data_IF_750038514803
#
_entry.id   IF_750038514803
#
_cell.length_a   1.000
_cell.length_b   1.000
_cell.length_c   1.000
_cell.angle_alpha   90.00
_cell.angle_beta   90.00
_cell.angle_gamma   90.00
#
_symmetry.space_group_name_H-M   'P 1'
#
loop_
_entity.id
_entity.type
_entity.pdbx_description
1 polymer ?
#
# COMPACT_ATOMS: atom_id res chain seq x y z
N UNK A 1 -43.47 -24.80 -0.62
CA UNK A 1 -42.74 -23.65 -0.73
C UNK A 1 -42.55 -22.82 0.28
N UNK A 2 -41.24 -22.74 0.88
CA UNK A 2 -40.97 -22.04 1.82
C UNK A 2 -40.56 -20.57 1.72
N UNK A 3 -41.09 -19.88 2.47
CA UNK A 3 -41.04 -18.48 1.79
C UNK A 3 -39.87 -17.87 1.93
N UNK A 4 -38.71 -18.58 2.39
CA UNK A 4 -37.30 -18.23 2.77
C UNK A 4 -36.39 -18.47 1.45
N UNK A 5 -36.66 -19.22 0.72
CA UNK A 5 -35.88 -19.28 -0.63
C UNK A 5 -35.93 -18.49 -1.48
N UNK A 6 -36.89 -17.87 -2.07
CA UNK A 6 -36.86 -16.68 -3.34
C UNK A 6 -35.82 -15.69 -2.54
N UNK A 7 -35.55 -15.27 -1.07
CA UNK A 7 -34.98 -14.26 -0.76
C UNK A 7 -33.83 -14.66 -0.94
N UNK A 8 -33.11 -15.55 -0.51
CA UNK A 8 -31.66 -15.93 -0.16
C UNK A 8 -30.84 -15.07 -1.64
N UNK A 9 -31.34 -15.18 -2.79
CA UNK A 9 -30.00 -14.60 -4.11
C UNK A 9 -30.29 -13.65 -3.82
N UNK A 10 -31.26 -12.48 -4.10
CA UNK A 10 -31.72 -11.58 -3.66
C UNK A 10 -30.15 -10.85 -2.65
N UNK A 11 -30.40 -11.33 -1.38
CA UNK A 11 -29.91 -10.90 -0.37
C UNK A 11 -28.15 -11.56 -0.34
N UNK A 12 -27.83 -12.62 -0.87
CA UNK A 12 -26.53 -12.76 -1.61
C UNK A 12 -26.03 -11.66 -2.89
N UNK A 13 -26.86 -11.01 -3.83
CA UNK A 13 -26.05 -9.78 -4.39
C UNK A 13 -25.57 -8.79 -3.56
N UNK A 14 -26.70 -8.36 -2.77
CA UNK A 14 -26.26 -7.15 -1.43
C UNK A 14 -25.28 -7.42 -0.82
N UNK A 15 -24.71 -8.76 -0.42
CA UNK A 15 -23.33 -9.39 0.26
C UNK A 15 -22.22 -9.54 -0.56
N UNK A 16 -22.92 -9.67 -2.05
CA UNK A 16 -21.71 -9.74 -3.00
C UNK A 16 -20.94 -8.46 -3.54
N UNK A 17 -21.83 -7.48 -3.75
CA UNK A 17 -21.56 -6.28 -3.88
C UNK A 17 -20.59 -5.08 -3.14
N UNK A 18 -21.11 -5.75 -1.41
CA UNK A 18 -20.67 -5.22 -0.28
C UNK A 18 -19.38 -5.55 -0.16
N UNK A 19 -19.03 -7.04 -0.20
CA UNK A 19 -17.56 -7.38 -0.41
C UNK A 19 -16.77 -7.33 -1.53
N UNK A 20 -17.22 -7.00 -2.34
CA UNK A 20 -16.38 -6.42 -3.95
C UNK A 20 -16.06 -4.53 -3.26
N UNK A 21 -16.97 -3.81 -2.79
CA UNK A 21 -16.52 -2.62 -1.97
C UNK A 21 -15.74 -2.51 -1.19
N UNK A 22 -16.16 -3.39 -0.39
CA UNK A 22 -14.92 -3.48 0.89
C UNK A 22 -13.44 -4.18 0.22
N UNK A 23 -13.34 -5.13 -0.30
CA UNK A 23 -12.27 -5.08 -0.79
C UNK A 23 -11.46 -4.66 -1.93
N UNK A 24 -12.38 -3.06 -2.67
CA UNK A 24 -11.82 -1.94 -3.27
C UNK A 24 -11.30 -0.96 -2.54
N UNK A 25 -11.66 -1.16 -0.88
CA UNK A 25 -11.47 0.09 -0.13
C UNK A 25 -10.05 -0.23 0.68
N UNK A 26 -9.67 -1.85 0.95
CA UNK A 26 -8.67 -2.33 1.35
C UNK A 26 -7.47 -2.49 0.14
N UNK A 27 -7.43 -2.52 -0.77
CA UNK A 27 -6.83 -2.45 -2.12
C UNK A 27 -6.44 -0.75 -2.33
N UNK A 28 -7.52 -0.22 -1.97
CA UNK A 28 -6.78 1.33 -1.45
C UNK A 28 -6.20 1.86 -0.85
N UNK A 29 -6.97 1.56 0.24
CA UNK A 29 -6.31 2.03 1.55
C UNK A 29 -4.78 1.17 1.71
N UNK A 30 -4.24 -0.03 1.19
CA UNK A 30 -3.16 -0.77 0.78
C UNK A 30 -2.18 0.26 -0.23
N UNK A 31 -2.89 0.84 -1.32
CA UNK A 31 -2.27 1.59 -2.19
C UNK A 31 -1.10 2.65 -1.58
N UNK A 32 -2.30 3.31 -0.98
CA UNK A 32 -1.76 4.58 -0.30
C UNK A 32 -1.07 4.67 0.74
N UNK A 33 -0.85 3.24 1.72
CA UNK A 33 -0.05 3.30 2.20
C UNK A 33 1.40 3.10 1.91
N UNK A 34 1.27 1.70 0.77
CA UNK A 34 2.89 1.86 -0.15
C UNK A 34 3.45 2.59 -1.06
N UNK A 35 2.32 3.43 -1.13
CA UNK A 35 2.90 4.95 -2.00
C UNK A 35 3.61 6.11 -1.48
N UNK A 36 3.04 5.98 0.40
CA UNK A 36 3.73 6.89 1.37
C UNK A 36 4.68 5.79 1.28
N UNK A 37 4.91 4.80 1.71
CA UNK A 37 6.20 4.14 1.77
C UNK A 37 7.34 4.49 1.44
N UNK A 38 7.13 4.44 0.11
CA UNK A 38 8.08 4.84 -1.39
C UNK A 38 8.55 5.63 -1.44
N UNK A 39 8.06 6.94 -1.34
CA UNK A 39 8.52 8.01 -1.46
C UNK A 39 8.94 8.59 0.03
N UNK A 40 8.78 7.85 1.08
CA UNK A 40 9.82 8.02 2.43
C UNK A 40 11.00 7.37 2.19
N UNK A 41 11.49 6.14 2.06
CA UNK A 41 12.12 5.07 1.06
C UNK A 41 13.13 5.93 0.05
N UNK A 42 12.81 6.67 -0.80
CA UNK A 42 13.08 6.88 -2.16
C UNK A 42 13.66 8.09 -1.20
N UNK A 43 13.73 9.42 -0.27
CA UNK A 43 14.07 9.99 0.27
C UNK A 43 15.14 9.70 1.08
N UNK A 44 14.54 8.82 2.14
CA UNK A 44 15.53 8.00 3.05
C UNK A 44 17.22 7.50 2.05
N UNK A 45 17.13 7.01 1.09
CA UNK A 45 17.99 6.77 -0.10
C UNK A 45 19.01 7.59 -0.77
N UNK A 46 18.04 8.41 -1.21
CA UNK A 46 18.58 10.10 -1.25
C UNK A 46 19.24 10.91 -0.44
N UNK A 47 18.79 10.62 0.92
CA UNK A 47 19.62 11.24 1.67
C UNK A 47 21.08 10.88 2.64
N UNK A 48 21.34 9.21 2.21
CA UNK A 48 22.19 8.54 2.30
C UNK A 48 23.33 8.87 1.17
N UNK A 49 22.69 8.70 -0.38
CA UNK A 49 23.72 8.78 -1.56
C UNK A 49 24.30 10.18 -1.04
N UNK A 50 23.86 11.45 -0.79
CA UNK A 50 24.10 12.41 -0.62
C UNK A 50 24.82 12.50 0.46
N UNK A 51 24.71 11.52 1.90
CA UNK A 51 25.94 11.85 2.53
C UNK A 51 26.96 11.17 2.47
N UNK A 52 26.67 9.95 1.59
CA UNK A 52 28.09 9.54 1.03
C UNK A 52 28.91 10.34 0.36
N UNK A 53 28.22 11.30 -0.45
CA UNK A 53 28.64 11.79 -1.73
C UNK A 53 29.41 13.30 -1.34
N UNK A 54 28.63 13.77 -0.15
CA UNK A 54 29.47 15.01 0.29
C UNK A 54 30.57 14.58 1.70
N UNK A 55 30.49 13.29 2.09
CA UNK A 55 31.42 12.73 2.76
C UNK A 55 32.23 12.52 2.59
N UNK A 56 32.52 12.07 0.89
CA UNK A 56 33.91 11.62 0.03
C UNK A 56 34.65 13.43 -0.68
N UNK A 57 33.79 13.97 -1.04
CA UNK A 57 33.92 15.40 -1.19
C UNK A 57 34.97 16.21 -0.08
N UNK A 58 34.55 16.19 0.99
CA UNK A 58 34.88 17.05 1.75
C UNK A 58 36.17 16.08 2.48
N UNK A 59 36.13 14.88 2.38
CA UNK A 59 37.28 14.24 3.54
C UNK A 59 38.10 13.39 2.46
N UNK A 60 37.72 12.93 1.08
CA UNK A 60 38.98 12.20 0.56
C UNK A 60 39.46 13.39 -0.47
N UNK A 61 39.02 14.62 -1.32
CA UNK A 61 38.92 15.11 -2.28
C UNK A 61 38.43 16.66 -2.07
N UNK A 62 39.14 17.19 -1.04
CA UNK A 62 39.17 18.35 -0.64
C UNK A 62 38.92 19.59 -1.60
N UNK A 63 38.43 20.32 -2.15
CA UNK A 63 38.20 21.29 -3.30
C UNK A 63 39.55 22.38 -2.57
N UNK A 64 40.28 22.53 -3.29
CA UNK A 64 41.62 23.86 -3.01
C UNK A 64 40.89 25.49 -3.50
N UNK A 65 39.52 25.33 -3.46
CA UNK A 65 38.92 26.66 -3.44
C UNK A 65 37.77 26.34 -2.31
N UNK A 66 38.48 27.71 -1.77
CA UNK A 66 37.85 27.74 0.03
C UNK A 66 36.15 27.55 0.08
N UNK A 67 35.27 28.40 -0.49
CA UNK A 67 34.25 28.67 -0.98
C UNK A 67 33.81 27.19 -1.33
N UNK A 68 34.52 26.51 -2.41
CA UNK A 68 33.48 25.33 -2.29
C UNK A 68 33.79 24.23 -1.59
N UNK A 69 34.72 23.93 -0.50
CA UNK A 69 34.69 23.28 0.86
C UNK A 69 34.40 23.89 1.42
N UNK A 70 33.98 24.70 1.86
CA UNK A 70 32.83 25.68 2.69
C UNK A 70 31.62 25.03 2.62
N UNK A 71 30.93 25.44 1.22
CA UNK A 71 29.57 25.13 1.07
C UNK A 71 29.18 23.71 1.02
N UNK A 72 30.36 22.20 0.78
CA UNK A 72 30.34 20.82 0.59
C UNK A 72 30.07 20.87 2.54
N UNK A 73 31.03 21.08 3.44
CA UNK A 73 30.91 20.98 4.57
C UNK A 73 29.82 21.42 5.19
N UNK A 74 29.52 22.77 4.67
CA UNK A 74 27.68 22.87 5.13
C UNK A 74 26.89 22.10 4.61
N UNK A 75 26.31 21.55 3.62
CA UNK A 75 25.75 20.70 2.62
C UNK A 75 26.13 19.41 3.95
N UNK A 76 27.34 19.04 3.38
CA UNK A 76 27.03 17.65 4.77
C UNK A 76 26.09 17.69 6.15
N UNK A 77 26.81 18.75 6.51
CA UNK A 77 26.04 19.05 8.25
C UNK A 77 24.78 19.41 8.14
N UNK A 78 23.85 19.56 7.11
CA UNK A 78 22.31 19.62 6.74
C UNK A 78 21.81 18.25 6.48
N UNK A 79 22.46 18.03 5.62
CA UNK A 79 22.31 16.04 5.06
C UNK A 79 22.61 15.60 6.26
N UNK A 80 23.00 15.99 7.36
CA UNK A 80 23.56 15.05 8.34
C UNK A 80 22.40 15.15 9.52
N UNK A 81 22.37 16.27 9.33
CA UNK A 81 20.99 17.06 10.90
C UNK A 81 19.59 16.62 10.39
N UNK A 82 19.21 16.99 8.83
CA UNK A 82 18.30 16.37 8.11
C UNK A 82 17.73 14.85 8.34
N UNK A 83 19.43 13.57 8.25
CA UNK A 83 19.02 12.13 8.87
C UNK A 83 18.64 12.02 10.58
N UNK A 84 19.33 12.83 11.52
CA UNK A 84 19.07 12.95 13.17
C UNK A 84 17.70 13.44 12.73
N UNK A 85 16.93 14.88 12.05
CA UNK A 85 15.39 14.72 12.24
C UNK A 85 14.97 13.58 12.07
N UNK A 86 14.80 13.12 11.17
CA UNK A 86 13.93 12.29 10.31
C UNK A 86 13.88 11.27 11.29
N UNK A 87 15.25 10.69 11.67
CA UNK A 87 15.38 9.34 13.10
C UNK A 87 14.30 9.73 14.01
N UNK A 88 14.58 11.38 14.34
CA UNK A 88 13.92 11.59 15.77
C UNK A 88 12.77 11.59 15.83
N UNK A 89 12.14 12.47 14.44
CA UNK A 89 10.99 12.53 13.73
C UNK A 89 9.96 11.31 14.58
N UNK A 90 10.83 9.76 14.56
CA UNK A 90 9.97 8.26 14.84
C UNK A 90 9.32 8.00 13.09
N UNK A 91 9.79 8.96 11.94
CA UNK A 91 8.76 8.90 10.53
C UNK A 91 9.06 7.96 10.25
N UNK A 92 10.15 7.07 10.23
CA UNK A 92 10.35 5.49 10.02
C UNK A 92 9.79 4.66 10.16
N UNK A 93 9.62 4.32 11.99
CA UNK A 93 8.53 3.22 12.68
C UNK A 93 7.29 3.53 12.34
N UNK A 94 7.18 5.07 11.58
CA UNK A 94 5.80 5.21 11.91
C UNK A 94 4.88 4.63 10.53
N UNK A 95 5.81 5.13 9.51
CA UNK A 95 5.29 5.30 8.33
C UNK A 95 5.71 3.89 7.28
N UNK A 96 6.62 3.47 7.51
CA UNK A 96 7.52 2.27 6.87
C UNK A 96 7.35 0.70 7.28
N UNK A 97 7.38 0.96 9.06
CA UNK A 97 6.90 -0.37 9.90
C UNK A 97 5.49 -0.33 9.67
N UNK A 98 4.53 0.70 9.80
CA UNK A 98 3.20 0.10 9.82
C UNK A 98 2.40 -0.17 8.30
N UNK A 99 3.35 0.47 7.31
CA UNK A 99 3.11 -0.22 5.81
C UNK A 99 3.09 -2.14 5.84
N UNK A 100 3.92 -2.90 6.41
CA UNK A 100 4.39 -3.99 6.74
C UNK A 100 3.35 -4.85 7.37
N UNK A 101 2.85 -4.34 8.55
CA UNK A 101 2.20 -4.45 9.63
C UNK A 101 0.89 -4.45 9.09
N UNK A 102 0.12 -3.74 7.87
CA UNK A 102 -1.17 -3.59 8.02
C UNK A 102 -1.72 -4.68 7.32
N UNK A 103 -1.19 -5.59 6.98
CA UNK A 103 -1.69 -7.45 6.37
C UNK A 103 -1.99 -8.14 7.59
N UNK A 104 -1.10 -8.39 8.42
CA UNK A 104 -1.71 -9.12 9.70
C UNK A 104 -2.47 -8.48 10.22
N UNK A 105 -2.49 -7.24 10.86
CA UNK A 105 -3.65 -6.47 11.32
C UNK A 105 -5.01 -6.48 10.98
N UNK A 106 -4.82 -6.14 9.46
CA UNK A 106 -6.20 -6.57 8.69
C UNK A 106 -6.89 -8.28 8.73
N UNK A 107 -5.63 -9.05 8.81
CA UNK A 107 -6.69 -10.35 8.62
C UNK A 107 -6.65 -10.94 9.47
N UNK A 108 -6.53 -10.02 10.80
CA UNK A 108 -7.10 -10.67 12.54
C UNK A 108 -8.54 -9.89 12.39
N UNK A 109 -8.59 -9.12 11.86
CA UNK A 109 -9.83 -9.08 12.37
C UNK A 109 -10.89 -9.73 10.97
N UNK A 110 -9.79 -9.95 9.90
CA UNK A 110 -10.70 -10.58 8.50
C UNK A 110 -11.07 -12.16 9.05
N UNK A 111 -10.18 -13.02 9.92
CA UNK A 111 -10.19 -14.36 9.95
C UNK A 111 -11.79 -14.71 10.75
N UNK A 112 -12.45 -13.76 11.70
CA UNK A 112 -13.77 -13.74 12.08
C UNK A 112 -14.87 -13.40 11.13
N UNK A 113 -14.38 -13.01 9.56
CA UNK A 113 -15.28 -13.23 8.86
C UNK A 113 -15.15 -14.44 8.56
N UNK A 114 -14.08 -15.22 8.03
CA UNK A 114 -13.44 -16.06 7.14
C UNK A 114 -13.05 -15.73 5.84
N UNK A 115 -12.54 -14.64 6.18
CA UNK A 115 -11.99 -13.45 5.18
C UNK A 115 -10.08 -13.88 5.30
N UNK A 116 -9.61 -13.57 3.88
CA UNK A 116 -8.41 -13.28 4.30
C UNK A 116 -7.51 -12.90 3.30
N UNK A 117 -6.77 -11.32 3.28
CA UNK A 117 -6.19 -10.37 2.49
C UNK A 117 -5.19 -10.92 2.04
N UNK A 118 -4.93 -11.17 0.68
CA UNK A 118 -3.69 -11.43 0.30
C UNK A 118 -2.96 -10.24 -0.60
N UNK A 119 -1.30 -9.44 0.41
CA UNK A 119 -0.73 -8.75 0.06
C UNK A 119 -0.15 -8.60 -1.47
N UNK A 120 0.20 -9.92 -2.05
CA UNK A 120 0.70 -10.01 -2.95
C UNK A 120 -0.22 -9.89 -4.37
N UNK A 121 -1.46 -10.63 -4.43
CA UNK A 121 -2.61 -10.63 -5.03
C UNK A 121 -3.50 -9.67 -5.45
N UNK A 122 -3.50 -8.82 -4.26
CA UNK A 122 -4.16 -7.38 -3.16
C UNK A 122 -5.81 -8.55 -3.67
N UNK A 123 -6.26 -9.40 -3.32
CA UNK A 123 -7.27 -10.07 -3.51
C UNK A 123 -7.67 -10.79 -2.04
N UNK A 124 -9.03 -10.03 -2.09
CA UNK A 124 -9.56 -11.18 -0.73
C UNK A 124 -10.12 -12.46 -1.31
N UNK A 125 -9.46 -13.73 -0.07
CA UNK A 125 -9.53 -14.68 -0.82
C UNK A 125 -10.46 -15.40 0.81
N UNK A 126 -11.34 -16.34 0.75
CA UNK A 126 -12.21 -17.32 1.43
C UNK A 126 -11.18 -17.93 2.22
N UNK A 127 -11.13 -18.08 3.45
CA UNK A 127 -11.33 -19.32 4.42
C UNK A 127 -11.76 -20.75 3.99
N UNK A 128 -11.37 -22.09 3.90
CA UNK A 128 -12.14 -23.05 3.56
C UNK A 128 -13.46 -23.37 4.36
N UNK A 129 -13.87 -23.09 5.06
CA UNK A 129 -15.04 -23.07 6.48
C UNK A 129 -16.59 -22.33 5.28
N UNK A 130 -16.12 -21.45 4.33
CA UNK A 130 -17.11 -21.04 3.90
C UNK A 130 -17.81 -22.08 2.67
N UNK A 131 -19.13 -22.16 2.48
CA UNK A 131 -19.67 -23.08 1.36
C UNK A 131 -19.27 -22.71 0.18
N UNK A 132 -19.44 -23.93 -0.99
CA UNK A 132 -18.59 -23.64 -2.07
C UNK A 132 -19.78 -22.78 -3.21
N UNK A 133 -21.05 -22.73 -2.81
CA UNK A 133 -21.87 -22.25 -3.53
C UNK A 133 -21.53 -20.91 -3.47
N UNK A 134 -21.53 -20.47 -2.21
CA UNK A 134 -21.22 -18.89 -1.69
C UNK A 134 -20.07 -18.63 -2.86
N UNK A 135 -18.73 -19.26 -2.69
CA UNK A 135 -17.78 -18.84 -3.37
C UNK A 135 -18.19 -18.74 -4.71
N UNK A 136 -18.38 -19.99 -5.04
CA UNK A 136 -18.47 -19.60 -6.56
C UNK A 136 -19.56 -18.31 -7.06
N UNK A 137 -20.55 -18.07 -6.46
CA UNK A 137 -21.30 -16.64 -6.66
C UNK A 137 -20.88 -15.96 -6.43
N UNK A 138 -19.99 -15.87 -5.41
CA UNK A 138 -19.12 -14.35 -5.57
C UNK A 138 -18.07 -14.09 -6.40
N UNK A 139 -17.06 -15.51 -6.86
CA UNK A 139 -16.28 -15.54 -7.54
C UNK A 139 -16.89 -14.92 -9.28
N UNK A 140 -18.00 -15.64 -9.46
CA UNK A 140 -18.92 -14.88 -11.21
C UNK A 140 -19.06 -13.59 -10.76
N UNK A 141 -19.82 -13.60 -9.54
CA UNK A 141 -20.43 -12.02 -9.29
C UNK A 141 -18.68 -10.76 -9.43
N UNK A 142 -17.72 -10.95 -8.71
CA UNK A 142 -16.44 -10.32 -9.24
C UNK A 142 -15.84 -9.89 -10.52
N UNK A 143 -15.47 -11.63 -11.11
CA UNK A 143 -15.58 -11.10 -12.69
C UNK A 143 -16.33 -10.42 -13.24
N UNK A 144 -17.74 -10.75 -13.67
CA UNK A 144 -18.67 -9.39 -14.17
C UNK A 144 -18.48 -8.19 -13.52
N UNK A 145 -18.18 -7.46 -12.31
CA UNK A 145 -17.94 -6.29 -12.03
C UNK A 145 -16.95 -6.11 -12.13
N UNK A 146 -15.49 -6.67 -12.44
CA UNK A 146 -14.13 -6.26 -13.04
C UNK A 146 -14.36 -5.98 -14.63
N UNK A 147 -15.53 -6.51 -15.55
CA UNK A 147 -15.31 -6.47 -16.61
C UNK A 147 -16.70 -5.56 -17.24
N UNK A 148 -17.27 -5.02 -16.25
CA UNK A 148 -18.30 -3.62 -16.47
C UNK A 148 -17.20 -2.89 -15.90
N UNK A 149 -16.34 -2.76 -15.01
CA UNK A 149 -15.54 -1.52 -14.65
C UNK A 149 -14.14 -1.23 -15.92
N UNK A 150 -13.72 -2.52 -16.74
CA UNK A 150 -13.00 -2.39 -17.49
C UNK A 150 -13.89 -1.76 -18.86
N UNK A 151 -15.03 -2.22 -19.32
CA UNK A 151 -15.45 -1.16 -20.39
C UNK A 151 -16.04 0.08 -20.07
N UNK A 152 -16.20 0.28 -18.96
CA UNK A 152 -16.78 2.04 -18.61
C UNK A 152 -15.39 2.06 -18.72
N UNK A 153 -14.09 2.11 -18.27
CA UNK A 153 -12.84 2.93 -18.36
C UNK A 153 -12.60 2.84 -19.78
N UNK A 154 -12.49 1.95 -20.46
CA UNK A 154 -12.47 2.20 -21.93
C UNK A 154 -13.42 3.01 -22.95
N UNK A 155 -13.96 3.29 -22.27
CA UNK A 155 -15.33 3.92 -23.36
C UNK A 155 -14.44 5.53 -22.49
N UNK A 156 -14.49 5.66 -21.30
CA UNK A 156 -13.73 7.04 -21.16
C UNK A 156 -12.57 7.55 -21.84
N UNK A 157 -11.87 6.31 -22.22
CA UNK A 157 -10.20 6.76 -22.67
C UNK A 157 -10.43 7.18 -24.33
N UNK A 158 -11.77 6.87 -24.71
CA UNK A 158 -11.97 6.60 -26.22
C UNK A 158 -12.88 8.25 -26.80
N UNK A 159 -12.81 8.74 -25.76
CA UNK A 159 -14.24 9.86 -25.18
C UNK A 159 -12.79 11.04 -25.13
#
# INVERSE_FOLDING_TARGET
MDPTEENEPRQNQATYRDLVIFEERLKGNMTRLLKRKRKYEALLVGLFVFLAYFFYAVFIDPSKIFTVHLTNTIALLTVAGGLVFFYRSGMYSEKIVYAQKFVPHCNNALRAFNLQFNAQGKSLSFLPNLSKQFQEGFEAYRKQYHLRKKARQAKMKKS
#
